data_IF_560164550813
#
_entry.id   IF_560164550813
#
_cell.length_a   1.000
_cell.length_b   1.000
_cell.length_c   1.000
_cell.angle_alpha   90.00
_cell.angle_beta   90.00
_cell.angle_gamma   90.00
#
_symmetry.space_group_name_H-M   'P 1'
#
loop_
_entity.id
_entity.type
_entity.pdbx_description
1 polymer ?
#
# COMPACT_ATOMS: atom_id res chain seq x y z
N UNK A 1 50.09 -100.41 -24.31
CA UNK A 1 51.88 -99.79 -23.43
C UNK A 1 51.20 -98.17 -22.78
N UNK A 2 52.22 -98.13 -21.60
CA UNK A 2 52.46 -96.39 -21.13
C UNK A 2 51.36 -95.85 -21.49
N UNK A 3 50.27 -95.31 -20.42
CA UNK A 3 50.69 -93.81 -19.60
C UNK A 3 51.94 -93.32 -19.15
N UNK A 4 52.09 -91.54 -19.08
CA UNK A 4 51.21 -90.95 -18.63
C UNK A 4 50.97 -89.52 -19.60
N UNK A 5 50.51 -88.19 -19.31
CA UNK A 5 50.98 -87.80 -17.77
C UNK A 5 49.81 -86.28 -17.99
N UNK A 6 50.04 -85.52 -16.88
CA UNK A 6 49.44 -84.51 -16.88
C UNK A 6 50.21 -83.24 -16.35
N UNK A 7 50.07 -81.75 -16.88
CA UNK A 7 49.58 -80.91 -15.85
C UNK A 7 48.84 -79.94 -16.27
N UNK A 8 47.92 -79.14 -15.01
CA UNK A 8 47.82 -78.13 -15.26
C UNK A 8 48.51 -77.31 -13.90
N UNK A 9 48.85 -75.85 -13.79
CA UNK A 9 47.63 -74.77 -13.43
C UNK A 9 47.56 -73.67 -14.78
N UNK A 10 47.29 -72.48 -14.41
CA UNK A 10 46.27 -72.06 -14.05
C UNK A 10 46.10 -70.17 -14.22
N UNK A 11 45.05 -69.25 -14.20
CA UNK A 11 43.65 -68.92 -13.13
C UNK A 11 43.27 -68.37 -14.21
N UNK A 12 41.72 -67.31 -13.76
CA UNK A 12 40.68 -67.38 -13.02
C UNK A 12 39.62 -67.25 -13.35
N UNK A 13 38.58 -67.35 -12.26
CA UNK A 13 37.39 -66.28 -11.60
C UNK A 13 36.22 -66.39 -12.19
N UNK A 14 35.24 -66.38 -11.41
CA UNK A 14 33.62 -66.38 -12.41
C UNK A 14 33.39 -64.86 -12.00
N UNK A 15 31.94 -64.42 -11.88
CA UNK A 15 30.47 -64.97 -11.06
C UNK A 15 29.77 -65.28 -11.56
N UNK A 16 28.74 -65.84 -11.05
CA UNK A 16 27.20 -66.61 -11.68
C UNK A 16 26.11 -65.92 -10.86
N UNK A 17 25.26 -65.72 -10.76
CA UNK A 17 24.52 -66.68 -11.07
C UNK A 17 22.42 -66.51 -11.77
N UNK A 18 21.76 -67.23 -12.31
CA UNK A 18 20.43 -66.57 -12.68
C UNK A 18 19.58 -67.65 -11.90
N UNK A 19 18.95 -66.89 -10.44
CA UNK A 19 17.64 -67.74 -10.14
C UNK A 19 16.58 -67.67 -10.21
N UNK A 20 15.50 -68.04 -9.91
CA UNK A 20 14.14 -68.68 -10.83
C UNK A 20 12.67 -67.30 -10.15
N UNK A 21 11.94 -67.16 -11.48
CA UNK A 21 10.88 -66.11 -11.29
C UNK A 21 9.83 -66.53 -10.18
N UNK A 22 9.45 -66.18 -9.45
CA UNK A 22 8.41 -66.04 -8.16
C UNK A 22 7.44 -65.42 -8.43
N UNK A 23 5.94 -65.70 -8.26
CA UNK A 23 5.07 -65.07 -8.62
C UNK A 23 3.90 -63.77 -7.88
N UNK A 24 3.61 -62.66 -8.77
CA UNK A 24 3.07 -61.76 -8.18
C UNK A 24 2.01 -61.84 -7.44
N UNK A 25 1.79 -61.74 -6.41
CA UNK A 25 0.38 -62.04 -4.95
C UNK A 25 0.87 -60.71 -3.96
N UNK A 26 -0.14 -60.10 -3.60
CA UNK A 26 -0.23 -59.12 -2.97
C UNK A 26 0.95 -57.96 -2.49
N UNK A 27 0.82 -56.69 -3.25
CA UNK A 27 1.34 -55.33 -2.74
C UNK A 27 0.17 -54.53 -3.00
N UNK A 28 -0.91 -54.56 -2.79
CA UNK A 28 -2.14 -53.49 -3.14
C UNK A 28 -3.24 -54.11 -2.10
N UNK A 29 -2.94 -52.60 -0.79
CA UNK A 29 -3.89 -52.94 0.72
C UNK A 29 -3.46 -51.93 1.75
N UNK A 30 -2.35 -51.55 1.79
CA UNK A 30 -1.74 -50.68 2.45
C UNK A 30 -1.54 -49.38 2.05
N UNK A 31 -1.63 -49.04 0.69
CA UNK A 31 -1.49 -47.70 -0.02
C UNK A 31 -2.39 -46.42 0.63
N UNK A 32 -3.67 -47.06 0.99
CA UNK A 32 -4.58 -46.18 0.87
C UNK A 32 -4.94 -45.00 2.11
N UNK A 33 -4.55 -45.47 3.16
CA UNK A 33 -4.41 -44.58 4.76
C UNK A 33 -3.62 -43.38 5.00
N UNK A 34 -2.63 -43.67 4.00
CA UNK A 34 -1.75 -42.52 4.30
C UNK A 34 -1.60 -41.23 3.23
N UNK A 35 -2.51 -41.86 2.12
CA UNK A 35 -2.59 -40.73 0.96
C UNK A 35 -3.95 -40.11 1.37
N UNK A 36 -4.67 -40.35 2.15
CA UNK A 36 -6.33 -40.02 2.59
C UNK A 36 -5.97 -39.02 3.64
N UNK A 37 -4.95 -39.40 4.49
CA UNK A 37 -4.81 -38.28 5.57
C UNK A 37 -3.59 -37.40 5.18
N UNK A 38 -2.75 -37.34 4.09
CA UNK A 38 -2.38 -35.91 3.77
C UNK A 38 -2.64 -35.25 2.93
N UNK A 39 -4.05 -35.60 1.74
CA UNK A 39 -5.17 -34.80 1.52
C UNK A 39 -5.72 -34.25 2.24
N UNK A 40 -6.39 -34.40 3.18
CA UNK A 40 -7.24 -34.08 4.04
C UNK A 40 -6.28 -33.00 5.17
N UNK A 41 -5.11 -33.39 5.18
CA UNK A 41 -4.56 -32.45 6.30
C UNK A 41 -3.82 -31.10 5.44
N UNK A 42 -3.52 -31.43 3.80
CA UNK A 42 -3.23 -30.30 2.86
C UNK A 42 -4.28 -29.47 2.63
N UNK A 43 -5.19 -30.48 2.33
CA UNK A 43 -6.52 -28.99 2.25
C UNK A 43 -7.12 -27.78 3.00
N UNK A 44 -7.20 -28.27 4.63
CA UNK A 44 -7.26 -27.51 5.53
C UNK A 44 -6.22 -26.49 6.04
N UNK A 45 -5.07 -26.51 5.99
CA UNK A 45 -4.05 -25.64 5.93
C UNK A 45 -3.72 -24.98 4.62
N UNK A 46 -3.94 -25.02 3.72
CA UNK A 46 -3.98 -24.29 2.40
C UNK A 46 -5.55 -23.34 2.76
N UNK A 47 -6.62 -23.80 3.21
CA UNK A 47 -7.52 -23.04 3.03
C UNK A 47 -7.48 -21.80 4.22
N UNK A 48 -6.69 -22.21 5.14
CA UNK A 48 -6.42 -20.97 6.53
C UNK A 48 -5.43 -19.90 6.30
N UNK A 49 -4.57 -20.58 5.54
CA UNK A 49 -3.16 -19.63 4.75
C UNK A 49 -3.82 -18.88 3.53
N UNK A 50 -4.81 -19.26 2.96
CA UNK A 50 -6.01 -18.00 1.61
C UNK A 50 -6.50 -17.53 2.59
N UNK A 51 -7.13 -17.57 3.20
CA UNK A 51 -7.62 -16.73 4.36
C UNK A 51 -6.78 -15.35 4.98
N UNK A 52 -5.89 -16.23 5.68
CA UNK A 52 -4.84 -15.18 6.22
C UNK A 52 -4.62 -14.37 5.62
N UNK A 53 -3.89 -14.75 3.58
CA UNK A 53 -3.10 -14.26 3.24
C UNK A 53 -3.93 -13.05 2.96
N UNK A 54 -5.52 -13.09 2.30
CA UNK A 54 -6.42 -11.86 2.24
C UNK A 54 -6.35 -11.09 2.88
N UNK A 55 -6.45 -11.59 4.23
CA UNK A 55 -6.24 -10.32 5.89
C UNK A 55 -5.27 -9.36 5.62
N UNK A 56 -3.77 -10.09 4.96
CA UNK A 56 -2.62 -9.30 5.15
C UNK A 56 -2.98 -8.81 3.95
N UNK A 57 -3.14 -8.52 2.85
CA UNK A 57 -3.29 -8.00 1.93
C UNK A 57 -4.33 -6.21 1.92
N UNK A 58 -5.05 -6.96 2.58
CA UNK A 58 -6.33 -6.08 3.06
C UNK A 58 -5.19 -4.85 3.77
N UNK A 59 -4.25 -5.66 4.90
CA UNK A 59 -3.85 -4.82 5.88
C UNK A 59 -2.41 -4.12 5.62
N UNK A 60 -1.68 -4.39 4.18
CA UNK A 60 -1.08 -3.75 3.74
C UNK A 60 -1.66 -2.77 2.44
N UNK A 61 -2.73 -2.66 1.98
CA UNK A 61 -3.39 -1.99 1.03
C UNK A 61 -3.81 -0.38 2.07
N UNK A 62 -4.27 -0.93 3.33
CA UNK A 62 -4.89 0.25 4.18
C UNK A 62 -3.78 1.05 5.01
N UNK A 63 -2.63 0.41 4.93
CA UNK A 63 -1.48 1.28 5.43
C UNK A 63 -0.70 1.98 4.11
N UNK A 64 -1.04 1.76 3.35
CA UNK A 64 -0.11 1.95 2.18
C UNK A 64 -1.00 3.49 1.34
N UNK A 65 -2.90 3.26 1.66
CA UNK A 65 -3.81 3.91 1.30
C UNK A 65 -3.60 5.21 2.34
N UNK A 66 -3.52 4.54 3.93
CA UNK A 66 -3.15 5.91 4.94
C UNK A 66 -1.73 6.33 4.86
N UNK A 67 -0.84 5.84 4.19
CA UNK A 67 0.59 6.72 3.94
C UNK A 67 0.34 7.70 2.95
N UNK A 68 -0.25 6.97 1.75
CA UNK A 68 -0.50 7.97 1.07
C UNK A 68 -1.54 9.36 1.48
N UNK A 69 -2.52 9.20 2.34
CA UNK A 69 -3.43 10.10 2.81
C UNK A 69 -2.51 10.97 3.73
N UNK A 70 -1.83 10.99 4.68
CA UNK A 70 -0.74 11.62 5.53
C UNK A 70 0.02 12.65 4.75
N UNK A 71 0.77 11.93 3.63
CA UNK A 71 1.54 12.37 2.92
C UNK A 71 0.80 13.31 1.75
N UNK A 72 -0.08 13.41 1.52
CA UNK A 72 -0.87 14.62 0.57
C UNK A 72 -1.08 15.64 0.73
N UNK A 73 -1.02 16.31 2.02
CA UNK A 73 -0.81 18.07 1.80
C UNK A 73 0.67 18.06 1.90
N UNK A 74 1.78 17.44 2.64
CA UNK A 74 3.10 17.59 2.73
C UNK A 74 3.41 17.45 1.37
N UNK A 75 2.94 16.68 0.24
CA UNK A 75 3.59 16.50 -1.19
C UNK A 75 2.94 17.30 -1.99
N UNK A 76 1.52 18.17 -1.80
CA UNK A 76 1.07 19.63 -2.49
C UNK A 76 1.77 20.57 -2.26
N UNK A 77 2.18 21.06 -0.79
CA UNK A 77 2.32 22.29 -0.24
C UNK A 77 4.39 22.04 -0.57
N UNK A 78 4.93 20.88 -0.65
CA UNK A 78 6.54 21.28 -1.24
C UNK A 78 6.03 20.85 -2.66
N UNK A 79 5.28 20.51 -3.19
CA UNK A 79 4.89 20.72 -5.28
C UNK A 79 4.66 22.63 -5.35
N UNK A 80 4.01 23.17 -4.38
CA UNK A 80 4.23 24.50 -4.23
C UNK A 80 5.44 24.89 -3.61
N UNK A 81 6.38 24.75 -3.35
CA UNK A 81 7.23 25.29 -2.86
C UNK A 81 7.23 26.02 -1.67
N UNK A 82 6.79 25.53 -0.84
CA UNK A 82 6.11 25.88 0.74
C UNK A 82 7.78 25.89 1.38
N UNK A 83 7.74 27.30 2.23
CA UNK A 83 8.46 27.35 3.53
C UNK A 83 7.98 26.48 4.95
N UNK A 84 8.67 26.02 5.48
CA UNK A 84 7.90 25.28 6.67
C UNK A 84 7.74 26.65 7.66
N UNK A 85 7.28 27.62 7.18
CA UNK A 85 6.75 28.71 8.13
C UNK A 85 5.10 29.40 7.35
N UNK A 86 4.28 29.86 8.57
CA UNK A 86 2.95 29.70 8.29
C UNK A 86 1.88 28.65 7.02
N UNK A 87 2.67 26.94 7.44
CA UNK A 87 2.20 26.09 6.93
C UNK A 87 2.37 25.30 8.51
N UNK A 88 1.36 24.58 9.24
CA UNK A 88 1.48 23.60 10.02
C UNK A 88 0.48 22.56 9.72
N UNK A 89 0.90 21.32 10.49
CA UNK A 89 0.05 19.85 9.75
C UNK A 89 -0.57 19.81 11.25
N UNK A 90 -1.96 19.72 11.13
CA UNK A 90 -2.83 18.77 12.58
C UNK A 90 -2.89 17.91 12.36
N UNK A 91 -3.67 17.28 13.35
CA UNK A 91 -4.31 16.05 13.81
C UNK A 91 -3.60 14.56 12.58
N UNK A 92 -2.04 14.77 12.75
CA UNK A 92 -1.76 13.76 12.82
C UNK A 92 -1.62 13.58 10.69
N UNK A 93 -1.78 14.44 10.35
CA UNK A 93 -2.20 14.45 8.65
C UNK A 93 -3.07 14.57 7.74
N UNK A 94 -4.63 14.63 9.00
CA UNK A 94 -5.81 14.56 8.46
C UNK A 94 -6.44 16.54 8.23
N UNK A 95 -5.65 17.18 8.71
CA UNK A 95 -6.09 18.89 8.38
C UNK A 95 -4.56 19.51 8.57
N UNK A 96 -4.64 20.98 7.87
CA UNK A 96 -3.49 21.51 7.59
C UNK A 96 -4.11 23.35 7.84
N UNK A 97 -3.48 24.11 8.71
CA UNK A 97 -3.58 25.62 8.82
C UNK A 97 -2.52 25.70 8.46
N UNK A 98 -2.63 26.91 6.98
CA UNK A 98 -2.12 28.44 6.72
C UNK A 98 -2.54 29.65 7.31
N UNK A 99 -1.60 29.83 8.04
CA UNK A 99 -2.05 31.30 8.59
C UNK A 99 -1.12 32.35 7.88
N UNK A 100 -1.66 33.46 8.33
CA UNK A 100 -0.80 34.64 7.78
C UNK A 100 -0.06 34.98 6.14
N UNK A 101 -1.20 34.20 4.92
CA UNK A 101 -0.72 34.27 3.88
C UNK A 101 -1.20 35.15 3.20
N UNK A 102 -0.71 35.91 2.16
CA UNK A 102 -1.11 37.09 1.18
C UNK A 102 -1.09 38.46 2.08
N UNK A 103 -0.22 38.16 3.38
CA UNK A 103 -0.64 39.73 4.14
C UNK A 103 0.03 40.88 3.41
N UNK A 104 0.17 41.60 4.30
CA UNK A 104 0.05 43.01 3.66
C UNK A 104 1.84 43.69 4.29
N UNK A 105 2.18 42.88 5.14
CA UNK A 105 3.48 43.52 5.48
C UNK A 105 4.01 42.32 6.47
N UNK A 106 5.47 41.34 5.78
CA UNK A 106 5.62 40.30 6.32
C UNK A 106 6.45 39.45 5.67
N UNK A 107 6.87 38.36 5.73
CA UNK A 107 7.09 37.49 4.86
C UNK A 107 6.22 36.06 5.37
N UNK A 108 5.78 35.92 4.00
CA UNK A 108 4.43 34.61 3.91
C UNK A 108 4.40 33.96 2.88
N UNK A 109 3.30 33.71 3.19
CA UNK A 109 3.12 32.74 1.52
C UNK A 109 1.84 33.35 0.66
N UNK A 110 3.11 33.52 -0.84
CA UNK A 110 2.09 34.34 -1.61
C UNK A 110 0.73 33.33 -1.93
N UNK A 111 0.06 34.36 -2.73
CA UNK A 111 -0.92 33.88 -3.34
C UNK A 111 -0.93 32.96 -4.70
N UNK A 112 0.07 32.90 -4.94
CA UNK A 112 0.58 31.79 -6.04
C UNK A 112 0.76 30.33 -5.43
N UNK A 113 1.57 30.29 -4.12
CA UNK A 113 1.81 29.35 -3.84
C UNK A 113 0.58 28.71 -2.44
N UNK A 114 -0.12 29.53 -2.34
CA UNK A 114 -1.83 28.99 -1.85
C UNK A 114 -2.19 28.55 -2.72
N UNK A 115 -2.38 29.23 -3.86
CA UNK A 115 -4.05 28.48 -5.38
C UNK A 115 -2.91 27.77 -5.60
N UNK A 116 -1.47 27.44 -5.81
CA UNK A 116 -0.86 26.07 -6.24
C UNK A 116 -1.41 25.07 -5.23
N UNK A 117 -0.83 24.65 -3.99
CA UNK A 117 -1.38 23.87 -3.66
C UNK A 117 -2.97 23.41 -3.11
N UNK A 118 -3.99 24.61 -3.42
CA UNK A 118 -5.00 24.42 -3.49
C UNK A 118 -5.24 23.55 -4.76
N UNK A 119 -4.78 23.90 -6.07
CA UNK A 119 -5.19 23.32 -7.15
C UNK A 119 -3.88 21.45 -7.21
N UNK A 120 -3.19 22.03 -6.43
CA UNK A 120 -2.84 20.03 -6.13
C UNK A 120 -3.73 19.23 -5.41
N UNK A 121 -4.39 19.91 -4.84
CA UNK A 121 -5.74 19.17 -3.98
C UNK A 121 -6.86 19.26 -4.64
N UNK A 122 -7.20 19.31 -6.17
CA UNK A 122 -7.60 19.44 -7.07
C UNK A 122 -9.08 20.40 -6.70
N UNK A 123 -8.72 21.18 -6.08
CA UNK A 123 -10.04 22.12 -5.70
C UNK A 123 -10.55 22.96 -6.69
N UNK A 124 -11.50 23.29 -7.06
CA UNK A 124 -12.42 24.34 -8.02
C UNK A 124 -11.67 25.47 -8.22
N UNK A 125 -11.77 25.86 -9.40
CA UNK A 125 -11.29 27.44 -9.43
C UNK A 125 -12.05 28.51 -9.02
N UNK A 126 -13.72 28.05 -8.58
CA UNK A 126 -14.55 28.55 -7.83
C UNK A 126 -14.57 28.69 -6.15
N UNK A 127 -13.41 28.14 -5.82
CA UNK A 127 -12.33 28.45 -4.41
C UNK A 127 -11.61 29.92 -4.58
N UNK A 128 -11.08 29.68 -5.15
CA UNK A 128 -9.89 30.60 -5.84
C UNK A 128 -10.59 32.19 -5.96
N UNK A 129 -11.91 31.98 -6.80
CA UNK A 129 -12.49 33.13 -6.67
C UNK A 129 -13.29 33.56 -5.70
N UNK A 130 -13.76 32.85 -4.75
CA UNK A 130 -14.39 32.98 -3.12
C UNK A 130 -13.33 33.97 -2.74
N UNK A 131 -11.95 33.58 -2.04
CA UNK A 131 -11.00 33.42 -1.44
C UNK A 131 -10.54 34.87 -2.02
N UNK A 132 -10.56 35.15 -2.91
CA UNK A 132 -9.80 36.63 -3.90
C UNK A 132 -11.31 37.67 -3.65
N UNK A 133 -12.26 37.41 -3.31
CA UNK A 133 -13.47 37.89 -3.08
C UNK A 133 -13.86 38.39 -1.77
N UNK A 134 -13.16 37.42 -0.70
CA UNK A 134 -13.64 37.70 0.65
C UNK A 134 -12.90 38.56 1.48
N UNK A 135 -13.87 39.44 2.07
CA UNK A 135 -13.28 40.76 2.69
C UNK A 135 -13.67 40.57 4.36
N UNK A 136 -12.71 41.05 5.43
CA UNK A 136 -12.62 41.24 6.69
C UNK A 136 -14.56 40.99 7.24
N UNK A 137 -15.19 41.90 6.31
CA UNK A 137 -16.67 42.03 6.95
C UNK A 137 -17.35 40.77 6.60
N UNK A 138 -16.88 40.03 5.49
CA UNK A 138 -17.19 38.75 5.42
C UNK A 138 -17.17 37.93 6.55
N UNK A 139 -16.37 37.80 7.32
CA UNK A 139 -16.10 36.81 8.48
C UNK A 139 -15.22 35.04 7.63
N UNK A 140 -15.99 34.27 8.93
CA UNK A 140 -15.40 32.89 8.00
C UNK A 140 -16.46 32.48 6.99
N UNK A 141 -15.23 32.41 6.30
CA UNK A 141 -16.22 31.39 4.61
C UNK A 141 -15.66 30.24 5.00
N UNK A 142 -16.51 29.01 4.44
CA UNK A 142 -16.06 27.53 4.07
C UNK A 142 -16.18 26.91 2.57
N UNK A 143 -15.49 26.29 2.03
CA UNK A 143 -16.17 25.23 1.17
C UNK A 143 -15.79 23.89 1.05
N UNK A 144 -16.72 22.91 0.40
CA UNK A 144 -16.25 21.76 0.35
C UNK A 144 -16.19 21.05 -1.01
N UNK A 145 -15.18 20.18 -1.19
CA UNK A 145 -14.72 19.20 -2.82
C UNK A 145 -14.40 18.68 -2.39
N UNK A 146 -14.47 17.09 -2.97
CA UNK A 146 -13.70 16.02 -2.83
C UNK A 146 -14.26 15.21 -1.41
N UNK A 147 -13.06 15.23 -1.19
CA UNK A 147 -13.34 14.56 0.55
C UNK A 147 -12.56 15.74 1.63
N UNK A 148 -12.46 16.98 0.81
CA UNK A 148 -12.07 17.88 1.80
C UNK A 148 -13.07 19.41 1.72
N UNK A 149 -12.46 20.41 2.79
CA UNK A 149 -12.85 21.32 3.57
C UNK A 149 -12.06 22.57 3.59
N UNK A 150 -12.12 23.63 3.17
CA UNK A 150 -11.58 24.44 3.31
C UNK A 150 -12.60 25.64 4.34
N UNK A 151 -12.13 26.13 5.32
CA UNK A 151 -12.78 27.22 6.07
C UNK A 151 -11.38 28.24 6.41
N UNK A 152 -12.04 29.40 5.83
CA UNK A 152 -11.23 30.87 5.76
C UNK A 152 -11.12 32.06 6.37
N UNK A 153 -11.00 33.11 6.75
CA UNK A 153 -10.94 34.25 7.58
C UNK A 153 -9.79 35.13 6.34
N UNK A 154 -10.09 36.88 5.85
CA UNK A 154 -9.12 37.09 5.51
C UNK A 154 -9.16 38.64 6.25
N UNK A 155 -8.22 38.95 6.72
CA UNK A 155 -7.96 40.57 7.67
C UNK A 155 -6.88 41.68 6.34
N UNK A 156 -7.27 42.88 6.33
CA UNK A 156 -6.07 43.36 5.33
C UNK A 156 -4.89 43.07 6.07
N UNK A 157 -4.36 43.71 6.90
CA UNK A 157 -2.96 43.70 7.77
C UNK A 157 -2.75 42.11 7.78
N UNK A 158 -3.41 41.11 8.60
CA UNK A 158 -2.52 40.17 8.76
C UNK A 158 -2.66 38.84 7.81
N UNK A 159 -3.79 39.49 6.72
CA UNK A 159 -3.33 38.40 5.59
C UNK A 159 -4.59 37.39 5.94
N UNK A 160 -4.25 35.99 4.77
CA UNK A 160 -5.67 34.62 4.99
C UNK A 160 -5.11 34.29 6.09
N UNK A 161 -5.81 33.42 6.81
CA UNK A 161 -6.03 32.51 7.39
C UNK A 161 -6.86 31.48 6.76
N UNK A 162 -6.84 30.13 6.57
CA UNK A 162 -6.87 29.13 5.58
C UNK A 162 -7.00 27.77 6.49
N UNK A 163 -7.62 27.14 7.14
CA UNK A 163 -7.97 25.35 7.39
C UNK A 163 -8.11 24.72 5.91
N UNK A 164 -7.51 23.59 6.28
CA UNK A 164 -7.99 22.44 5.04
C UNK A 164 -8.00 21.28 5.91
N UNK A 165 -8.96 20.97 5.76
CA UNK A 165 -9.81 19.68 6.87
C UNK A 165 -9.96 18.84 5.89
N UNK A 166 -10.07 17.42 6.23
CA UNK A 166 -10.79 16.12 5.56
C UNK A 166 -12.39 16.29 6.34
N UNK A 167 -13.21 15.55 5.53
CA UNK A 167 -14.59 15.42 5.93
C UNK A 167 -14.83 14.15 5.27
N UNK A 168 -16.21 13.18 5.76
CA UNK A 168 -16.76 12.76 5.22
C UNK A 168 -18.02 12.80 4.35
N UNK A 169 -18.18 14.27 4.20
CA UNK A 169 -18.71 14.76 3.29
C UNK A 169 -19.10 14.38 1.95
N UNK A 170 -19.99 13.89 0.88
CA UNK A 170 -20.00 13.19 -0.36
C UNK A 170 -19.36 14.18 -1.21
N UNK A 171 -18.55 14.20 -2.14
CA UNK A 171 -18.51 14.99 -3.39
C UNK A 171 -19.26 16.07 -4.12
N UNK A 172 -19.30 17.27 -3.56
CA UNK A 172 -20.38 18.38 -4.79
C UNK A 172 -20.26 17.75 -6.28
N UNK A 173 -21.38 16.20 -6.75
CA UNK A 173 -21.31 16.43 -8.21
C UNK A 173 -21.69 17.57 -8.95
N UNK A 174 -21.04 18.26 -9.84
CA UNK A 174 -21.37 19.06 -10.41
C UNK A 174 -22.33 18.58 -11.52
N UNK A 175 -23.44 19.18 -12.06
CA UNK A 175 -23.99 19.06 -13.18
C UNK A 175 -24.23 19.91 -14.37
#
# INVERSE_FOLDING_TARGET
MTTPDAPQPETAATPAPAAPKKTKRNLILWGSAAAVVLIAAGVTIASVAAANQAEHDRVEQHKAALEKRKNEFPNAAKACDFTTFHYDTLDDGEAVEIDHAVMKYGEGLTATQVFCFLGELDAPASLEAKINNTRALDGTQTETWNHLKATWTYHPDSGLNLIVERTDDPPKLNK
#
